data_IF_179177985540
#
_entry.id   IF_179177985540
#
_cell.length_a   1.000
_cell.length_b   1.000
_cell.length_c   1.000
_cell.angle_alpha   90.00
_cell.angle_beta   90.00
_cell.angle_gamma   90.00
#
_symmetry.space_group_name_H-M   'P 1'
#
loop_
_entity.id
_entity.type
_entity.pdbx_description
1 polymer ?
#
# COMPACT_ATOMS: atom_id res chain seq x y z
N UNK A 1 9.20 13.21 9.37
CA UNK A 1 9.13 13.25 8.26
C UNK A 1 7.77 12.80 7.32
N UNK A 2 7.77 12.41 6.03
CA UNK A 2 5.82 12.45 5.83
C UNK A 2 5.22 11.30 6.43
N UNK A 3 5.90 10.19 6.38
CA UNK A 3 5.21 9.12 7.13
C UNK A 3 4.86 9.35 8.49
N UNK A 4 6.10 9.87 9.11
CA UNK A 4 5.57 10.32 10.46
C UNK A 4 4.50 11.26 10.81
N UNK A 5 4.53 12.18 9.85
CA UNK A 5 3.87 13.20 10.00
C UNK A 5 2.23 12.74 9.79
N UNK A 6 1.74 12.25 8.61
CA UNK A 6 0.82 11.37 7.96
C UNK A 6 0.01 9.95 9.39
N UNK A 7 0.96 9.71 9.84
CA UNK A 7 0.79 8.97 11.23
C UNK A 7 0.04 9.40 12.32
N UNK A 8 0.45 10.84 12.21
CA UNK A 8 0.48 11.35 13.70
C UNK A 8 -1.24 12.17 13.77
N UNK A 9 -1.46 12.41 12.08
CA UNK A 9 -2.28 12.92 11.29
C UNK A 9 -3.72 11.98 11.47
N UNK A 10 -3.23 10.80 11.17
CA UNK A 10 -4.06 9.65 11.39
C UNK A 10 -4.54 9.16 12.76
N UNK A 11 -3.54 8.98 13.27
CA UNK A 11 -3.62 8.91 14.92
C UNK A 11 -4.96 9.57 15.51
N UNK A 12 -5.03 11.04 15.09
CA UNK A 12 -5.71 12.21 15.82
C UNK A 12 -7.42 11.93 14.91
N UNK A 13 -7.39 11.56 13.58
CA UNK A 13 -8.31 11.62 13.08
C UNK A 13 -9.22 10.11 13.37
N UNK A 14 -8.63 8.77 14.05
CA UNK A 14 -8.92 8.25 14.23
C UNK A 14 -9.02 7.66 15.75
N UNK A 15 -8.57 8.86 16.63
CA UNK A 15 -9.08 8.92 18.25
C UNK A 15 -8.73 7.68 18.31
N UNK A 16 -6.98 7.24 18.46
CA UNK A 16 -6.25 5.94 18.29
C UNK A 16 -5.91 6.27 20.05
N UNK A 17 -6.10 5.21 20.81
CA UNK A 17 -5.85 4.88 22.20
C UNK A 17 -4.35 5.08 22.79
N UNK A 18 -3.32 5.39 22.02
CA UNK A 18 -2.47 5.51 22.36
C UNK A 18 -1.91 6.08 21.12
N UNK A 19 -0.08 6.82 21.23
CA UNK A 19 0.61 6.85 20.19
C UNK A 19 0.81 5.67 19.68
N UNK A 20 0.69 5.77 18.00
CA UNK A 20 1.29 4.49 17.42
C UNK A 20 3.00 4.47 17.60
N UNK A 21 3.12 3.40 17.21
CA UNK A 21 4.79 2.84 16.75
C UNK A 21 4.69 2.65 15.03
N UNK A 22 5.77 3.61 15.34
CA UNK A 22 6.77 3.86 13.93
C UNK A 22 7.85 3.26 13.99
N UNK A 23 8.57 2.65 13.35
CA UNK A 23 10.14 2.07 13.16
C UNK A 23 10.52 1.81 11.79
N UNK A 24 11.56 2.59 11.37
CA UNK A 24 12.06 2.37 9.97
C UNK A 24 13.52 1.88 9.86
N UNK A 25 13.96 1.13 9.05
CA UNK A 25 15.43 0.67 8.81
C UNK A 25 15.59 0.42 7.61
N UNK A 26 16.96 1.07 7.10
CA UNK A 26 17.28 0.74 5.47
C UNK A 26 17.75 -0.58 5.29
N UNK A 27 17.37 -1.08 4.13
CA UNK A 27 17.18 -2.74 4.42
C UNK A 27 18.33 -2.64 3.07
N UNK A 28 18.36 -1.78 2.16
CA UNK A 28 19.10 -2.20 0.84
C UNK A 28 19.56 -0.88 0.32
N UNK A 29 20.42 -1.05 -0.50
CA UNK A 29 21.23 0.25 -0.96
C UNK A 29 21.11 0.36 -3.11
N UNK A 30 20.94 1.14 -3.39
CA UNK A 30 21.21 1.03 -4.90
C UNK A 30 21.81 2.65 -5.21
N UNK A 31 22.24 2.56 -6.78
CA UNK A 31 22.65 3.68 -7.55
C UNK A 31 22.05 5.11 -7.32
N UNK A 32 20.47 4.49 -7.31
CA UNK A 32 19.41 5.67 -7.72
C UNK A 32 18.58 5.57 -6.28
N UNK A 33 19.18 5.18 -5.27
CA UNK A 33 18.10 4.81 -4.25
C UNK A 33 18.17 4.16 -2.79
N UNK A 34 17.25 3.83 -2.00
CA UNK A 34 17.33 2.96 -0.77
C UNK A 34 15.91 2.46 -0.35
N UNK A 35 15.92 1.29 -0.20
CA UNK A 35 15.34 0.38 0.53
C UNK A 35 14.72 0.96 1.80
N UNK A 36 13.58 1.62 1.68
CA UNK A 36 13.44 1.59 3.47
C UNK A 36 12.02 1.00 4.03
N UNK A 37 12.25 0.07 5.28
CA UNK A 37 11.27 -0.61 5.47
C UNK A 37 10.90 0.03 6.87
N UNK A 38 9.50 -0.04 6.55
CA UNK A 38 8.83 0.82 7.84
C UNK A 38 8.10 -0.44 8.67
N UNK A 39 7.82 -0.53 9.78
CA UNK A 39 7.16 -0.69 10.62
C UNK A 39 5.96 -0.32 11.17
N UNK A 40 4.75 -0.35 11.32
CA UNK A 40 4.21 0.40 12.24
C UNK A 40 3.18 -0.43 13.25
N UNK A 41 2.43 -0.02 13.76
CA UNK A 41 1.37 -0.64 14.64
C UNK A 41 0.75 0.07 15.81
N UNK A 42 -0.51 0.30 16.15
CA UNK A 42 -0.89 0.93 17.37
C UNK A 42 -2.34 -0.12 18.05
N UNK A 43 -2.44 0.21 19.18
CA UNK A 43 -3.65 -0.68 20.35
C UNK A 43 -4.91 -0.26 19.83
N UNK A 44 -5.42 -1.52 18.95
CA UNK A 44 -6.92 -1.55 18.75
C UNK A 44 -8.15 -1.49 20.16
N UNK A 45 -7.52 -1.24 21.04
CA UNK A 45 -8.16 -1.35 22.63
C UNK A 45 -9.43 -0.33 22.46
N UNK A 46 -10.55 -0.51 22.72
CA UNK A 46 -11.59 0.04 22.72
C UNK A 46 -11.84 0.97 21.05
N UNK A 47 -11.41 0.92 20.13
CA UNK A 47 -11.74 0.96 18.86
C UNK A 47 -12.67 0.41 18.55
N UNK A 48 -14.01 0.66 17.81
CA UNK A 48 -14.96 0.26 17.01
C UNK A 48 -13.92 -0.43 15.17
N UNK A 49 -14.39 -1.18 15.08
CA UNK A 49 -13.72 -1.79 13.72
C UNK A 49 -12.21 -1.32 13.64
N UNK A 50 -11.10 -2.06 14.40
CA UNK A 50 -9.66 -1.87 14.71
C UNK A 50 -9.37 -1.95 13.38
N UNK A 51 -9.36 -3.48 12.49
CA UNK A 51 -8.94 -3.61 11.26
C UNK A 51 -9.45 -2.77 9.83
N UNK A 52 -10.59 -2.32 9.92
CA UNK A 52 -11.06 -1.02 8.97
C UNK A 52 -10.04 0.08 9.42
N UNK A 53 -10.07 0.50 10.26
CA UNK A 53 -8.45 1.53 10.56
C UNK A 53 -7.77 1.12 10.65
N UNK A 54 -7.30 0.37 10.58
CA UNK A 54 -5.89 -0.16 10.54
C UNK A 54 -5.80 0.09 8.98
N UNK A 55 -6.31 -0.68 7.80
CA UNK A 55 -6.71 -0.06 6.47
C UNK A 55 -6.17 0.63 6.07
N UNK A 56 -7.01 1.93 6.31
CA UNK A 56 -7.09 2.95 6.19
C UNK A 56 -5.99 3.79 6.68
N UNK A 57 -5.46 4.18 7.41
CA UNK A 57 -4.27 4.35 8.35
C UNK A 57 -3.07 3.78 7.40
N UNK A 58 -3.11 2.38 6.83
CA UNK A 58 -2.11 1.52 6.21
C UNK A 58 -1.94 2.58 4.85
N UNK A 59 -3.41 2.38 4.37
CA UNK A 59 -3.75 3.08 3.08
C UNK A 59 -2.73 4.59 3.03
N UNK A 60 -3.17 5.69 3.63
CA UNK A 60 -2.70 7.04 4.01
C UNK A 60 -1.16 7.09 4.23
N UNK A 61 -0.55 6.17 4.82
CA UNK A 61 0.90 5.86 4.70
C UNK A 61 1.26 5.77 3.21
N UNK A 62 0.86 4.79 2.15
CA UNK A 62 1.11 4.43 1.32
C UNK A 62 0.81 5.39 0.47
N UNK A 63 -0.33 6.50 0.06
CA UNK A 63 -0.38 7.63 -0.15
C UNK A 63 0.87 9.06 0.36
N UNK A 64 0.89 8.86 1.32
CA UNK A 64 2.53 9.81 1.87
C UNK A 64 3.62 9.54 0.84
N UNK A 65 3.63 7.80 0.63
CA UNK A 65 4.79 7.70 0.45
C UNK A 65 5.51 7.67 -0.64
N UNK A 66 4.27 7.64 -1.70
CA UNK A 66 3.79 7.51 -3.28
C UNK A 66 4.01 9.07 -3.58
N UNK A 67 3.18 10.07 -2.38
CA UNK A 67 3.66 11.57 -2.81
C UNK A 67 4.79 12.09 -2.81
N UNK A 68 5.85 11.90 -2.14
CA UNK A 68 7.20 11.83 -1.68
C UNK A 68 8.53 11.00 -2.69
N UNK A 69 7.91 10.59 -4.09
CA UNK A 69 8.37 9.74 -4.82
C UNK A 69 8.94 8.44 -4.54
N UNK A 70 8.31 8.05 -3.34
CA UNK A 70 8.57 6.71 -3.10
C UNK A 70 8.04 5.10 -3.67
N UNK A 71 8.36 4.28 -3.94
CA UNK A 71 7.83 3.42 -4.74
C UNK A 71 6.82 2.61 -4.07
N UNK A 72 5.55 1.98 -4.49
CA UNK A 72 4.29 0.90 -3.78
C UNK A 72 4.98 0.10 -3.39
N UNK A 73 6.16 -0.34 -4.09
CA UNK A 73 6.21 -2.22 -3.58
C UNK A 73 7.71 -2.45 -4.06
N UNK A 74 8.60 -2.45 -2.88
CA UNK A 74 9.71 -3.44 -3.39
C UNK A 74 10.22 -4.76 -3.91
N UNK A 75 9.64 -5.49 -3.18
CA UNK A 75 9.35 -7.04 -2.85
C UNK A 75 8.34 -8.01 -2.84
N UNK A 76 7.60 -7.28 -2.05
CA UNK A 76 5.85 -7.72 -1.94
C UNK A 76 4.66 -7.92 -2.97
N UNK A 77 5.44 -7.47 -4.31
CA UNK A 77 4.51 -7.64 -4.92
C UNK A 77 2.76 -6.38 -4.83
N UNK A 78 2.12 -6.75 -5.95
CA UNK A 78 0.97 -5.62 -5.45
C UNK A 78 -0.07 -6.08 -4.84
N UNK A 79 -0.38 -7.23 -5.26
CA UNK A 79 -1.40 -8.30 -4.64
C UNK A 79 -2.83 -7.65 -4.50
N UNK A 80 -3.42 -7.63 -3.82
CA UNK A 80 -4.69 -7.53 -3.52
C UNK A 80 -4.67 -6.10 -2.44
N UNK A 81 -4.26 -5.76 -1.95
CA UNK A 81 -3.72 -4.16 -0.50
C UNK A 81 -3.14 -3.44 -1.92
N UNK A 82 -2.43 -3.73 -2.80
CA UNK A 82 -2.01 -2.68 -3.62
C UNK A 82 -2.46 -2.38 -4.62
N UNK A 83 -3.44 -2.90 -4.97
CA UNK A 83 -3.94 -2.99 -6.53
C UNK A 83 -4.56 -1.40 -6.89
N UNK A 84 -5.28 -1.28 -5.69
CA UNK A 84 -5.73 0.63 -5.93
C UNK A 84 -4.99 1.25 -5.89
N UNK A 85 -3.58 1.09 -6.03
CA UNK A 85 -2.76 2.48 -6.24
C UNK A 85 -1.99 2.37 -7.59
N UNK A 86 -2.32 1.04 -8.37
CA UNK A 86 -1.91 0.71 -9.99
C UNK A 86 -2.34 2.24 -10.60
N UNK A 87 -3.23 2.75 -11.09
CA UNK A 87 -3.46 4.13 -11.37
C UNK A 87 -2.75 5.21 -11.72
N UNK A 88 -1.83 5.09 -10.01
CA UNK A 88 -1.28 6.34 -9.97
C UNK A 88 0.13 5.46 -10.23
N UNK A 89 0.53 5.18 -10.52
CA UNK A 89 2.07 4.34 -10.90
C UNK A 89 1.58 3.70 -12.59
N UNK A 90 0.83 3.15 -12.72
CA UNK A 90 1.06 3.05 -14.29
C UNK A 90 0.18 3.79 -15.14
N UNK A 91 0.40 3.77 -16.30
CA UNK A 91 -0.36 4.48 -17.45
C UNK A 91 -1.63 3.49 -17.93
N UNK A 92 -2.76 4.41 -18.32
CA UNK A 92 -4.12 3.34 -18.46
C UNK A 92 -3.59 2.50 -19.91
N UNK A 93 -3.43 2.42 -20.56
CA UNK A 93 -2.25 1.56 -21.44
C UNK A 93 -2.17 0.77 -20.86
N UNK A 94 -1.05 0.81 -20.08
CA UNK A 94 0.16 -0.85 -19.39
C UNK A 94 -1.21 -1.40 -18.89
N UNK A 95 -2.22 -0.59 -18.14
CA UNK A 95 -3.67 -1.62 -16.96
C UNK A 95 -4.30 -2.57 -18.61
N UNK A 96 -4.85 -1.79 -19.20
CA UNK A 96 -5.10 -2.22 -20.29
C UNK A 96 -4.59 -3.53 -20.76
N UNK A 97 -3.58 -3.41 -21.40
CA UNK A 97 -2.57 -4.40 -21.71
C UNK A 97 -2.84 -5.71 -21.10
N UNK A 98 -1.97 -5.53 -19.51
CA UNK A 98 -2.78 -6.58 -18.41
C UNK A 98 -3.63 -6.92 -18.50
N UNK A 99 -4.78 -6.31 -18.51
CA UNK A 99 -6.03 -7.41 -18.80
C UNK A 99 -6.44 -7.86 -19.78
N UNK A 100 -5.87 -7.47 -21.09
CA UNK A 100 -6.57 -7.80 -21.90
C UNK A 100 -5.40 -9.28 -22.59
N UNK A 101 -4.10 -9.35 -21.74
CA UNK A 101 -3.69 -10.70 -21.59
C UNK A 101 -4.19 -11.73 -20.31
N UNK A 102 -4.86 -10.88 -19.48
CA UNK A 102 -5.67 -11.73 -18.62
C UNK A 102 -6.26 -12.48 -19.00
N UNK A 103 -7.48 -11.75 -19.80
CA UNK A 103 -8.88 -12.27 -20.32
C UNK A 103 -8.65 -13.19 -21.50
N UNK A 104 -7.50 -13.06 -22.22
CA UNK A 104 -7.11 -14.31 -23.25
C UNK A 104 -6.64 -15.99 -23.09
N UNK A 105 -5.83 -15.52 -21.90
CA UNK A 105 -5.23 -16.39 -21.38
C UNK A 105 -6.11 -17.27 -20.41
N UNK A 106 -6.93 -17.16 -19.66
CA UNK A 106 -7.88 -16.66 -18.30
C UNK A 106 -8.78 -16.65 -19.04
N UNK A 107 -10.01 -16.90 -19.71
CA UNK A 107 -11.31 -16.21 -19.98
C UNK A 107 -12.20 -16.41 -18.78
N UNK A 108 -12.12 -17.27 -18.23
CA UNK A 108 -12.73 -17.74 -17.10
C UNK A 108 -12.72 -17.28 -15.91
N UNK A 109 -11.41 -16.35 -16.02
CA UNK A 109 -10.77 -15.54 -14.35
C UNK A 109 -10.82 -16.75 -13.68
N UNK A 110 -10.22 -17.75 -13.60
CA UNK A 110 -9.78 -18.83 -12.63
C UNK A 110 -8.66 -18.38 -11.74
N UNK A 111 -7.55 -18.04 -12.45
CA UNK A 111 -6.50 -17.55 -11.84
C UNK A 111 -6.52 -16.44 -11.55
N UNK A 112 -5.91 -16.31 -10.36
CA UNK A 112 -5.48 -14.68 -9.32
C UNK A 112 -6.62 -13.83 -9.21
N UNK A 113 -7.40 -14.65 -9.00
CA UNK A 113 -9.05 -13.55 -8.29
C UNK A 113 -8.50 -12.48 -7.99
N UNK A 114 -8.93 -11.45 -8.08
CA UNK A 114 -9.09 -9.94 -7.20
C UNK A 114 -7.44 -9.82 -6.72
N UNK A 115 -6.44 -10.19 -7.85
CA UNK A 115 -4.94 -9.28 -7.46
C UNK A 115 -4.83 -9.34 -8.69
N UNK A 116 -3.46 -7.98 -7.99
CA UNK A 116 -3.13 -7.15 -8.96
C UNK A 116 -4.00 -6.10 -10.03
N UNK A 117 -3.01 -5.59 -10.97
CA UNK A 117 -3.53 -5.52 -12.37
C UNK A 117 -4.20 -6.43 -13.35
N UNK A 118 -3.59 -7.52 -13.31
CA UNK A 118 -4.85 -8.92 -13.84
C UNK A 118 -6.06 -9.32 -13.45
N UNK A 119 -6.52 -8.21 -12.29
CA UNK A 119 -7.73 -9.11 -12.53
C UNK A 119 -8.48 -7.92 -13.36
N UNK A 120 -9.35 -8.88 -13.59
CA UNK A 120 -10.30 -8.36 -15.07
C UNK A 120 -11.50 -8.58 -14.47
#
# INVERSE_FOLDING_TARGET
GAVEEELAKQAKIHSLPSKPYLAYRVTQTYHTGVCIYFTMGFSGKGLDQPDEIYHHVESSLREAILANGGSLSHHHGIGKIRKGFLPKIQTDASLQLLRETKRALDPKNVFAIRNGAIDA
#
